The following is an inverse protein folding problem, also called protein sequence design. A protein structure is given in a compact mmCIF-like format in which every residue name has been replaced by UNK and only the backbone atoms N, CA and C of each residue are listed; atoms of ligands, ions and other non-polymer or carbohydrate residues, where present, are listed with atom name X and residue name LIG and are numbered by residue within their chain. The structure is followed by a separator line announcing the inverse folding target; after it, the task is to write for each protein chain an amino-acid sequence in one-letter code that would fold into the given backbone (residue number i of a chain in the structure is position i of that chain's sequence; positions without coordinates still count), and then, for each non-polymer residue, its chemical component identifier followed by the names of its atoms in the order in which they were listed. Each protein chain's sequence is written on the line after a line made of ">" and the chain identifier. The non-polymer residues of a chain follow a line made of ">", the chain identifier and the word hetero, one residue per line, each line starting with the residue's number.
data_IF_311777990054
#
_entry.id   IF_311777990054
#
_cell.length_a   1.000
_cell.length_b   1.000
_cell.length_c   1.000
_cell.angle_alpha   90.00
_cell.angle_beta   90.00
_cell.angle_gamma   90.00
#
_symmetry.space_group_name_H-M   'P 1'
#
loop_
_entity.id
_entity.type
_entity.pdbx_description
1 polymer ?
#
# COMPACT_ATOMS: atom_id res chain seq x y z
N UNK A 1 -24.27 -3.87 -15.33
CA UNK A 1 -23.95 -5.18 -13.87
C UNK A 1 -22.62 -6.04 -14.70
N UNK A 2 -21.64 -5.28 -14.03
CA UNK A 2 -20.03 -5.61 -14.36
C UNK A 2 -19.60 -6.76 -13.57
N UNK A 3 -20.31 -8.68 -14.36
CA UNK A 3 -19.58 -9.24 -14.04
C UNK A 3 -18.12 -9.20 -13.54
N UNK A 4 -17.51 -9.05 -12.21
CA UNK A 4 -16.28 -9.69 -11.75
C UNK A 4 -16.01 -10.51 -12.29
N UNK A 5 -14.85 -11.45 -13.47
CA UNK A 5 -14.82 -12.37 -13.07
C UNK A 5 -14.39 -13.49 -12.12
N UNK A 6 -15.07 -14.18 -11.76
CA UNK A 6 -15.15 -15.16 -10.60
C UNK A 6 -13.91 -15.76 -10.00
N UNK A 7 -12.91 -14.39 -9.32
CA UNK A 7 -11.75 -15.45 -8.76
C UNK A 7 -12.06 -16.43 -8.33
N UNK A 8 -11.21 -17.42 -8.53
CA UNK A 8 -11.43 -19.24 -8.18
C UNK A 8 -11.86 -19.40 -6.58
N UNK A 9 -12.72 -20.03 -5.93
CA UNK A 9 -12.82 -20.16 -4.85
C UNK A 9 -11.98 -21.07 -4.82
N UNK A 10 -11.66 -21.95 -5.57
CA UNK A 10 -10.66 -23.24 -5.80
C UNK A 10 -9.31 -23.64 -5.19
N UNK A 11 -8.73 -23.14 -4.32
CA UNK A 11 -7.20 -23.19 -3.73
C UNK A 11 -6.78 -22.65 -2.61
N UNK A 12 -7.92 -22.48 -1.38
CA UNK A 12 -7.56 -22.33 0.22
C UNK A 12 -7.30 -23.73 0.31
N UNK A 13 -6.76 -24.83 -0.38
CA UNK A 13 -6.02 -26.18 0.22
C UNK A 13 -5.09 -25.55 1.38
N UNK A 14 -5.90 -25.57 2.77
CA UNK A 14 -5.03 -25.94 3.87
C UNK A 14 -4.42 -27.17 4.12
N UNK A 15 -2.98 -27.34 4.49
CA UNK A 15 -2.66 -28.88 4.52
C UNK A 15 -3.30 -29.07 5.85
N UNK A 16 -4.08 -29.91 5.94
CA UNK A 16 -4.67 -30.72 7.14
C UNK A 16 -3.42 -31.20 7.84
N UNK A 17 -3.48 -30.47 9.26
CA UNK A 17 -2.95 -31.09 10.15
C UNK A 17 -2.73 -32.81 9.98
N UNK A 18 -1.68 -33.27 9.88
CA UNK A 18 -1.74 -35.14 9.74
C UNK A 18 -1.13 -35.93 11.07
N UNK A 19 -1.25 -36.36 11.48
CA UNK A 19 -1.20 -37.11 13.19
C UNK A 19 0.49 -36.79 13.15
N UNK A 20 1.63 -37.33 11.67
CA UNK A 20 2.64 -36.33 12.04
C UNK A 20 3.16 -35.20 12.17
N UNK A 21 1.89 -34.24 11.65
CA UNK A 21 2.52 -32.73 12.28
C UNK A 21 2.00 -32.31 13.74
N UNK A 22 1.76 -33.61 14.38
CA UNK A 22 1.15 -32.89 15.67
C UNK A 22 2.12 -31.85 16.56
N UNK A 23 3.80 -32.45 16.51
CA UNK A 23 4.60 -32.11 16.94
C UNK A 23 4.92 -30.14 16.85
N UNK A 24 4.04 -29.65 15.53
CA UNK A 24 4.72 -28.05 15.04
C UNK A 24 2.89 -27.55 15.56
N UNK A 25 2.18 -27.52 16.91
CA UNK A 25 1.37 -26.88 16.85
C UNK A 25 1.90 -25.48 17.86
N UNK A 26 1.49 -24.28 17.35
CA UNK A 26 1.63 -23.37 17.95
C UNK A 26 1.11 -23.01 19.46
N UNK A 27 2.32 -22.68 20.01
CA UNK A 27 2.52 -22.44 21.20
C UNK A 27 2.11 -21.05 21.85
N UNK A 28 2.37 -19.78 21.10
CA UNK A 28 2.27 -18.31 20.94
C UNK A 28 1.55 -17.78 19.64
N UNK A 29 0.96 -16.59 20.49
CA UNK A 29 0.46 -15.74 19.54
C UNK A 29 1.34 -15.03 18.55
N UNK A 30 2.04 -15.17 18.49
CA UNK A 30 3.51 -14.73 17.69
C UNK A 30 4.10 -15.73 16.77
N UNK A 31 3.87 -17.01 16.68
CA UNK A 31 3.89 -18.37 16.32
C UNK A 31 2.51 -18.24 14.99
N UNK A 32 1.32 -17.83 15.72
CA UNK A 32 0.12 -18.22 14.92
C UNK A 32 0.23 -16.53 13.83
N UNK A 33 0.20 -15.83 14.62
CA UNK A 33 0.59 -14.18 13.33
C UNK A 33 1.96 -15.11 11.93
N UNK A 34 3.29 -15.65 12.79
CA UNK A 34 3.99 -15.99 11.49
C UNK A 34 2.83 -16.80 10.48
N UNK A 35 2.30 -17.99 10.69
CA UNK A 35 1.38 -18.79 10.00
C UNK A 35 0.48 -18.13 8.86
N UNK A 36 0.04 -16.78 9.72
CA UNK A 36 -1.25 -15.99 8.52
C UNK A 36 0.04 -15.14 7.67
N UNK A 37 0.84 -14.30 8.46
CA UNK A 37 1.90 -13.90 7.48
C UNK A 37 2.46 -14.62 6.43
N UNK A 38 2.47 -15.84 6.90
CA UNK A 38 3.40 -16.78 5.96
C UNK A 38 1.93 -16.68 4.28
N UNK A 39 0.90 -16.65 4.81
CA UNK A 39 -0.50 -17.57 3.78
C UNK A 39 0.30 -16.15 3.24
N UNK A 40 -0.04 -14.96 3.78
CA UNK A 40 -0.68 -13.40 2.95
C UNK A 40 0.57 -13.32 1.99
N UNK A 41 1.69 -13.47 2.46
CA UNK A 41 2.72 -13.51 1.64
C UNK A 41 3.03 -14.57 0.78
N UNK A 42 2.36 -15.37 0.88
CA UNK A 42 2.18 -16.24 -0.46
C UNK A 42 1.25 -15.84 -1.36
N UNK A 43 -0.18 -15.69 -1.40
CA UNK A 43 -0.63 -15.21 -1.64
C UNK A 43 -0.64 -13.79 -2.29
N UNK A 44 0.22 -12.78 -1.86
CA UNK A 44 0.91 -11.45 -2.74
C UNK A 44 1.37 -11.73 -3.08
N UNK A 45 2.44 -12.84 -3.69
CA UNK A 45 3.44 -13.39 -4.33
C UNK A 45 2.30 -13.19 -6.09
N UNK A 46 1.83 -14.36 -5.62
CA UNK A 46 1.04 -14.86 -6.52
C UNK A 46 -0.03 -13.21 -7.68
N UNK A 47 -0.54 -12.93 -6.95
CA UNK A 47 -0.96 -11.22 -7.38
C UNK A 47 0.19 -10.23 -7.77
N UNK A 48 1.50 -10.21 -7.64
CA UNK A 48 2.40 -9.76 -7.83
C UNK A 48 2.73 -9.87 -9.53
N UNK A 49 2.65 -11.94 -9.64
CA UNK A 49 2.93 -11.91 -10.82
C UNK A 49 1.87 -11.92 -12.05
N UNK A 50 0.67 -12.48 -11.06
CA UNK A 50 -0.63 -12.13 -12.32
C UNK A 50 -0.92 -10.87 -12.73
N UNK A 51 -1.03 -10.05 -11.18
CA UNK A 51 -1.30 -8.57 -12.02
C UNK A 51 -0.03 -7.82 -12.59
N UNK A 52 1.40 -8.46 -12.71
CA UNK A 52 2.36 -7.32 -13.36
C UNK A 52 2.80 -6.48 -12.07
N UNK A 53 2.67 -6.17 -10.77
CA UNK A 53 2.46 -4.99 -10.13
C UNK A 53 3.82 -4.78 -10.06
N UNK A 54 4.45 -3.78 -10.06
CA UNK A 54 5.56 -2.71 -10.36
C UNK A 54 6.00 -2.05 -9.14
N UNK A 55 4.66 -1.76 -8.52
CA UNK A 55 4.30 -0.92 -6.72
C UNK A 55 4.28 -1.54 -6.06
N UNK A 56 3.28 -2.05 -6.06
CA UNK A 56 2.50 -2.83 -4.70
C UNK A 56 3.67 -3.84 -4.90
N UNK A 57 4.65 -4.32 -4.49
CA UNK A 57 5.57 -5.55 -4.20
C UNK A 57 6.01 -5.83 -3.12
N UNK A 58 6.76 -6.59 -2.67
CA UNK A 58 7.68 -7.17 -1.09
C UNK A 58 8.07 -5.66 -0.57
N UNK A 59 8.79 -4.63 -1.60
CA UNK A 59 9.49 -3.61 -1.16
C UNK A 59 8.55 -2.82 -0.27
N UNK A 60 7.51 -2.24 -1.24
CA UNK A 60 6.64 -1.81 -0.78
C UNK A 60 6.02 -1.80 0.71
N UNK A 61 5.77 -3.53 0.97
CA UNK A 61 5.14 -4.02 2.09
C UNK A 61 6.20 -4.10 3.34
N UNK A 62 7.53 -3.91 2.96
CA UNK A 62 8.50 -3.79 3.83
C UNK A 62 8.66 -2.01 4.16
N UNK A 63 8.34 -1.10 3.39
CA UNK A 63 8.84 0.00 3.37
C UNK A 63 7.62 0.18 4.50
N UNK A 64 6.08 0.03 4.38
CA UNK A 64 5.43 0.17 5.19
C UNK A 64 5.12 -0.26 6.02
N UNK A 65 5.59 -1.09 6.80
CA UNK A 65 6.37 -2.21 7.95
C UNK A 65 7.40 -1.34 8.86
N UNK A 66 8.22 -0.67 7.86
CA UNK A 66 9.67 -0.11 8.74
C UNK A 66 9.07 1.17 9.11
N UNK A 67 7.99 1.91 8.30
CA UNK A 67 6.95 3.45 8.46
C UNK A 67 6.29 3.26 9.69
N UNK A 68 5.74 2.12 9.79
CA UNK A 68 4.58 1.54 10.93
C UNK A 68 5.35 1.53 11.94
N UNK A 69 6.60 0.84 12.01
CA UNK A 69 7.18 0.59 13.54
C UNK A 69 7.59 1.57 14.13
N UNK A 70 8.31 2.32 12.98
CA UNK A 70 8.88 3.79 13.38
C UNK A 70 8.09 4.60 14.27
N UNK A 71 6.29 4.59 13.36
CA UNK A 71 6.07 5.81 13.65
C UNK A 71 5.07 4.77 15.35
N UNK A 72 4.74 3.90 15.63
CA UNK A 72 4.14 2.84 16.42
C UNK A 72 5.38 3.40 17.55
N UNK A 73 6.22 3.17 17.90
CA UNK A 73 7.33 3.70 18.54
C UNK A 73 7.40 4.67 19.16
N UNK A 74 6.97 6.04 18.44
CA UNK A 74 6.65 7.04 19.12
C UNK A 74 5.09 7.47 19.78
N UNK A 75 4.03 6.73 19.03
CA UNK A 75 2.65 6.95 19.11
C UNK A 75 2.57 5.84 20.96
N UNK A 76 3.18 4.94 21.29
CA UNK A 76 2.43 3.79 21.92
C UNK A 76 2.65 4.18 22.97
N UNK A 77 4.12 4.95 23.78
CA UNK A 77 4.13 5.29 25.06
C UNK A 77 3.01 6.12 25.93
N UNK A 78 2.78 6.83 24.54
CA UNK A 78 1.55 8.21 25.23
C UNK A 78 -0.17 7.52 25.08
N UNK A 79 -0.45 6.33 24.22
CA UNK A 79 -1.31 5.78 23.97
C UNK A 79 -1.89 5.18 25.27
N UNK A 80 -3.59 5.55 25.72
CA UNK A 80 -3.81 4.73 26.72
C UNK A 80 -4.90 3.86 26.29
N UNK A 81 -4.48 2.93 25.36
CA UNK A 81 -5.39 1.70 25.23
C UNK A 81 -4.81 0.73 25.75
N UNK A 82 -5.74 -0.26 26.87
CA UNK A 82 -5.36 -1.53 27.68
C UNK A 82 -4.82 -2.49 27.46
N UNK A 83 -4.45 -2.73 26.24
CA UNK A 83 -4.15 -3.76 25.26
C UNK A 83 -2.62 -4.23 25.33
N UNK A 84 -1.83 -5.93 25.43
CA UNK A 84 -0.21 -5.54 25.11
C UNK A 84 0.10 -5.05 24.62
N UNK A 85 1.67 -4.82 24.14
CA UNK A 85 2.37 -3.97 23.80
C UNK A 85 2.64 -5.37 22.32
N UNK A 86 3.17 -6.34 23.17
CA UNK A 86 3.60 -7.44 21.94
C UNK A 86 2.51 -7.83 21.24
N UNK A 87 1.16 -7.88 21.48
CA UNK A 87 0.19 -8.55 20.96
C UNK A 87 -0.34 -7.26 19.94
N UNK A 88 -0.28 -6.14 20.07
CA UNK A 88 -0.33 -4.77 19.16
C UNK A 88 1.03 -4.32 18.48
N UNK A 89 1.86 -4.95 18.77
CA UNK A 89 2.94 -5.40 17.89
C UNK A 89 2.78 -6.24 16.73
N UNK A 90 2.53 -7.17 16.68
CA UNK A 90 2.23 -8.69 15.85
C UNK A 90 1.01 -7.90 15.53
N UNK A 91 -0.25 -7.11 15.68
CA UNK A 91 -0.88 -7.03 14.68
C UNK A 91 -0.80 -6.10 13.71
N UNK A 92 0.07 -5.44 14.44
CA UNK A 92 0.60 -4.15 13.13
C UNK A 92 1.62 -4.29 12.23
N UNK A 93 2.35 -5.69 12.51
CA UNK A 93 3.57 -6.37 11.69
C UNK A 93 2.52 -7.19 10.62
N UNK A 94 1.18 -7.73 11.07
CA UNK A 94 0.66 -8.28 10.46
C UNK A 94 -0.16 -7.41 9.32
N UNK A 95 -1.00 -6.62 9.82
CA UNK A 95 -1.44 -5.55 8.94
C UNK A 95 -0.77 -5.14 8.11
N UNK A 96 0.74 -4.67 8.03
CA UNK A 96 1.31 -3.83 7.05
C UNK A 96 1.91 -4.67 6.07
N UNK A 97 1.82 -5.99 6.32
CA UNK A 97 1.76 -7.21 5.49
C UNK A 97 0.30 -7.13 4.70
N UNK A 98 -0.36 -7.33 5.34
CA UNK A 98 -1.50 -7.72 4.38
C UNK A 98 -2.30 -6.70 3.86
N UNK A 99 -2.38 -4.88 4.15
CA UNK A 99 -2.82 -4.36 3.45
C UNK A 99 -3.40 -4.06 2.31
N UNK A 100 -1.89 -4.54 1.33
CA UNK A 100 -2.25 -4.48 -0.43
C UNK A 100 -2.16 -6.59 -0.60
N UNK A 101 -2.20 -7.24 -0.02
CA UNK A 101 -2.49 -8.60 -0.57
C UNK A 101 -3.24 -8.65 -1.72
N UNK A 102 -3.98 -8.24 -2.31
CA UNK A 102 -5.17 -8.75 -3.60
C UNK A 102 -5.20 -6.94 -4.07
N UNK A 103 -4.79 -6.98 -5.45
CA UNK A 103 -5.04 -5.58 -6.33
C UNK A 103 -6.22 -5.90 -7.26
N UNK A 104 -6.63 -5.54 -7.49
CA UNK A 104 -8.09 -5.76 -8.27
C UNK A 104 -8.48 -4.67 -9.03
N UNK A 105 -8.19 -4.73 -10.55
CA UNK A 105 -7.84 -3.46 -11.63
C UNK A 105 -9.51 -4.09 -12.40
N UNK A 106 -10.22 -2.62 -12.89
CA UNK A 106 -11.04 -2.72 -13.73
C UNK A 106 -10.89 -3.50 -15.17
N UNK A 107 -11.91 -3.96 -15.47
CA UNK A 107 -10.99 -4.58 -17.13
C UNK A 107 -11.17 -3.47 -18.04
N UNK A 108 -10.22 -3.28 -18.68
CA UNK A 108 -10.10 -2.77 -19.69
C UNK A 108 -10.56 -3.35 -21.44
N UNK A 109 -10.96 -2.07 -22.20
CA UNK A 109 -11.69 -2.24 -22.92
C UNK A 109 -10.82 -1.75 -24.16
N UNK A 110 -9.77 -0.51 -23.96
CA UNK A 110 -9.23 0.04 -24.89
C UNK A 110 -7.65 -0.17 -24.59
N UNK A 111 -7.31 0.19 -25.71
CA UNK A 111 -5.24 -0.16 -25.94
C UNK A 111 -4.87 1.07 -25.15
N UNK A 112 -3.44 0.85 -24.66
CA UNK A 112 -3.13 2.05 -24.24
C UNK A 112 -3.89 3.19 -23.57
N UNK A 113 -4.59 2.36 -22.55
CA UNK A 113 -5.13 3.38 -21.29
C UNK A 113 -5.01 2.96 -20.14
N UNK A 114 -4.58 3.67 -19.38
CA UNK A 114 -4.22 3.18 -17.87
C UNK A 114 -4.85 2.33 -17.33
N UNK A 115 -4.49 1.11 -16.50
CA UNK A 115 -5.27 0.37 -15.80
C UNK A 115 -5.81 1.65 -14.51
N UNK A 116 -6.61 1.06 -13.87
CA UNK A 116 -7.85 1.41 -12.94
C UNK A 116 -8.44 1.01 -11.66
N UNK A 117 -8.09 1.46 -10.35
CA UNK A 117 -9.00 0.51 -9.38
C UNK A 117 -10.38 1.35 -8.82
N UNK A 118 -11.29 0.50 -8.35
CA UNK A 118 -11.88 0.78 -7.63
C UNK A 118 -11.72 1.33 -5.92
N UNK A 119 -12.21 2.20 -5.70
CA UNK A 119 -11.75 2.13 -4.30
C UNK A 119 -12.67 1.27 -3.18
N UNK A 120 -11.55 1.04 -2.27
CA UNK A 120 -12.35 -0.18 -1.51
C UNK A 120 -11.96 -1.51 -1.90
N UNK A 121 -12.55 -1.95 -3.29
CA UNK A 121 -12.71 -3.03 -3.95
C UNK A 121 -11.54 -4.25 -3.49
N UNK A 122 -10.15 -3.70 -3.33
CA UNK A 122 -8.88 -4.38 -3.33
C UNK A 122 -8.81 -4.70 -1.66
N UNK A 123 -9.35 -3.69 -0.63
CA UNK A 123 -9.20 -3.93 0.82
C UNK A 123 -10.18 -4.88 0.79
N UNK A 124 -11.31 -4.91 0.65
CA UNK A 124 -12.97 -5.33 1.06
C UNK A 124 -12.32 -7.08 0.78
N UNK A 125 -11.92 -7.41 -0.54
CA UNK A 125 -11.29 -8.59 -0.64
C UNK A 125 -10.53 -9.02 0.11
N UNK A 126 -9.18 -8.44 0.28
CA UNK A 126 -8.11 -8.57 0.94
C UNK A 126 -8.96 -8.93 2.84
N UNK A 127 -9.52 -7.93 2.99
CA UNK A 127 -10.17 -8.07 4.53
C UNK A 127 -10.65 -9.74 4.70
N UNK A 128 -11.83 -9.90 3.46
CA UNK A 128 -11.96 -11.27 3.58
C UNK A 128 -11.64 -12.39 3.19
N UNK A 129 -10.32 -12.30 3.26
CA UNK A 129 -9.67 -13.44 2.39
C UNK A 129 -8.90 -14.17 3.75
N UNK A 130 -8.35 -12.16 4.08
CA UNK A 130 -7.36 -12.59 5.42
C UNK A 130 -8.05 -13.38 6.76
N UNK A 131 -9.05 -12.52 6.79
CA UNK A 131 -9.96 -12.72 7.99
C UNK A 131 -10.40 -14.34 7.87
N UNK A 132 -11.29 -15.24 6.70
CA UNK A 132 -11.57 -16.47 6.28
C UNK A 132 -10.72 -17.27 6.69
N UNK A 133 -9.36 -17.16 5.99
CA UNK A 133 -8.34 -18.19 6.50
C UNK A 133 -7.83 -17.76 8.26
N UNK A 134 -8.38 -16.67 8.99
CA UNK A 134 -7.59 -16.70 10.29
C UNK A 134 -8.95 -17.59 10.97
N UNK A 135 -10.30 -17.28 10.40
CA UNK A 135 -11.05 -18.16 10.96
C UNK A 135 -11.31 -19.39 11.24
N UNK A 136 -10.68 -20.52 9.76
CA UNK A 136 -10.60 -21.49 9.36
C UNK A 136 -9.19 -22.04 10.34
N UNK A 137 -8.38 -21.20 10.52
CA UNK A 137 -7.03 -21.63 11.46
C UNK A 137 -7.28 -22.04 13.02
N UNK A 138 -7.97 -20.77 13.24
CA UNK A 138 -8.74 -20.59 14.57
C UNK A 138 -9.11 -22.22 15.07
N UNK A 139 -10.42 -22.54 14.06
CA UNK A 139 -11.31 -23.36 13.72
C UNK A 139 -10.08 -25.01 14.12
N UNK A 140 -9.37 -25.12 13.33
CA UNK A 140 -8.57 -26.16 13.33
C UNK A 140 -7.11 -26.23 14.46
N UNK A 141 -7.17 -24.97 15.26
CA UNK A 141 -6.26 -25.28 16.15
C UNK A 141 -7.43 -25.54 17.31
N UNK A 142 -8.62 -24.99 17.41
CA UNK A 142 -8.99 -25.25 18.74
C UNK A 142 -9.18 -26.88 18.77
N UNK A 143 -9.68 -27.61 17.33
CA UNK A 143 -9.57 -28.83 17.66
C UNK A 143 -8.22 -30.06 18.03
N UNK A 144 -7.47 -29.23 18.24
CA UNK A 144 -6.37 -29.89 18.60
C UNK A 144 -5.69 -29.35 19.53
N UNK A 145 -6.78 -28.17 20.97
CA UNK A 145 -6.98 -28.01 21.93
C UNK A 145 -5.62 -27.24 22.31
N UNK A 146 -5.59 -26.24 21.54
CA UNK A 146 -4.57 -24.85 21.71
C UNK A 146 -5.11 -23.97 22.41
N UNK A 147 -4.46 -23.74 23.07
CA UNK A 147 -5.21 -22.89 24.36
C UNK A 147 -5.71 -21.10 23.91
N UNK A 148 -6.92 -20.57 24.13
CA UNK A 148 -7.25 -19.54 23.49
C UNK A 148 -6.48 -18.12 23.16
N UNK A 149 -5.83 -18.17 24.36
CA UNK A 149 -4.78 -17.18 24.57
C UNK A 149 -3.36 -16.63 23.08
N UNK A 150 -3.58 -18.39 22.77
CA UNK A 150 -2.62 -17.88 21.11
C UNK A 150 -3.49 -17.67 20.07
N UNK A 151 -4.50 -17.86 20.06
CA UNK A 151 -5.28 -17.83 18.94
C UNK A 151 -6.04 -16.00 18.74
N UNK A 152 -6.33 -15.89 17.32
CA UNK A 152 -7.21 -14.48 16.98
C UNK A 152 -8.32 -14.42 18.09
N UNK A 153 -8.62 -13.04 18.59
CA UNK A 153 -9.79 -13.11 19.27
C UNK A 153 -10.76 -11.82 18.46
N UNK A 154 -11.87 -12.06 18.82
CA UNK A 154 -12.54 -10.76 17.72
C UNK A 154 -12.01 -9.17 17.94
N UNK A 155 -11.20 -8.89 19.32
CA UNK A 155 -10.88 -7.26 19.43
C UNK A 155 -9.40 -7.56 18.08
N UNK A 156 -8.96 -8.57 17.85
CA UNK A 156 -8.00 -8.53 17.08
C UNK A 156 -8.28 -8.53 15.20
N UNK A 157 -9.06 -9.42 15.18
CA UNK A 157 -10.24 -8.84 13.98
C UNK A 157 -10.39 -7.94 13.41
N UNK A 158 -11.06 -7.45 14.51
CA UNK A 158 -11.77 -5.98 14.58
C UNK A 158 -10.27 -5.02 14.23
N UNK A 159 -9.48 -5.41 14.95
CA UNK A 159 -7.80 -4.41 14.45
C UNK A 159 -7.82 -4.48 12.94
N UNK A 160 -7.47 -6.18 13.18
CA UNK A 160 -7.24 -5.97 11.33
C UNK A 160 -7.76 -5.72 10.36
N UNK A 161 -9.20 -5.89 10.21
CA UNK A 161 -10.29 -5.22 9.23
C UNK A 161 -10.04 -3.62 9.21
N UNK A 162 -10.10 -3.12 10.49
CA UNK A 162 -10.15 -1.63 10.55
C UNK A 162 -9.06 -0.85 9.99
N UNK A 163 -7.83 -1.68 9.88
CA UNK A 163 -6.05 -1.41 9.62
C UNK A 163 -6.40 -1.42 7.87
N UNK A 164 -7.13 -2.78 7.55
CA UNK A 164 -6.83 -2.61 6.32
C UNK A 164 -7.75 -1.57 5.74
N UNK A 165 -9.00 -1.33 6.01
CA UNK A 165 -10.25 -0.71 5.74
C UNK A 165 -9.62 1.01 5.92
N UNK A 166 -8.47 1.45 6.82
CA UNK A 166 -8.38 2.50 6.76
C UNK A 166 -7.10 3.08 5.49
N UNK A 167 -6.31 2.19 4.75
CA UNK A 167 -5.92 2.62 3.72
C UNK A 167 -6.58 2.80 2.33
N UNK A 168 -8.20 2.74 2.20
CA UNK A 168 -8.68 2.78 1.16
C UNK A 168 -8.32 4.06 0.82
N UNK A 169 -7.77 4.73 -0.37
CA UNK A 169 -7.22 6.06 -0.90
C UNK A 169 -8.99 6.25 -1.68
N UNK A 170 -9.08 7.90 -1.52
CA UNK A 170 -10.40 8.78 -2.52
C UNK A 170 -9.26 9.50 -2.86
N UNK A 171 -9.90 9.81 -4.44
CA UNK A 171 -9.91 11.29 -5.07
C UNK A 171 -10.24 12.47 -4.49
N UNK A 172 -9.83 13.10 -4.16
CA UNK A 172 -10.32 14.56 -3.84
C UNK A 172 -9.70 15.44 -5.45
N UNK A 173 -11.03 15.61 -6.09
CA UNK A 173 -10.58 16.71 -7.31
C UNK A 173 -10.32 18.04 -7.06
N UNK A 174 -10.41 18.95 -5.73
CA UNK A 174 -10.47 19.96 -5.65
C UNK A 174 -8.65 20.21 -5.60
N UNK A 175 -8.25 19.07 -4.44
CA UNK A 175 -6.78 19.24 -4.57
C UNK A 175 -5.90 18.34 -5.89
N UNK A 176 -6.89 17.93 -6.33
CA UNK A 176 -6.28 16.81 -7.44
C UNK A 176 -5.32 16.00 -7.24
N UNK A 177 -5.34 14.96 -5.96
CA UNK A 177 -4.88 14.63 -4.87
C UNK A 177 -5.70 12.98 -4.67
N UNK A 178 -5.22 12.16 -3.51
CA UNK A 178 -5.90 11.21 -2.97
C UNK A 178 -5.53 11.20 -1.22
N UNK A 179 -7.01 11.32 -0.85
CA UNK A 179 -6.71 10.98 0.71
C UNK A 179 -7.48 9.97 1.19
N UNK A 180 -7.50 9.31 2.54
CA UNK A 180 -7.54 8.33 3.20
C UNK A 180 -8.48 8.81 4.08
N UNK A 181 -10.23 8.48 3.72
CA UNK A 181 -10.92 9.00 4.57
C UNK A 181 -11.09 8.66 5.97
N UNK A 182 -10.39 7.51 6.13
CA UNK A 182 -11.09 6.96 7.55
C UNK A 182 -10.04 8.09 8.51
N UNK A 183 -9.34 8.66 8.43
CA UNK A 183 -8.18 10.25 9.34
C UNK A 183 -9.25 10.95 9.66
N UNK A 184 -10.16 11.07 8.72
CA UNK A 184 -10.90 12.10 8.99
C UNK A 184 -12.73 12.09 10.06
N UNK A 185 -13.01 11.28 9.79
CA UNK A 185 -14.32 10.62 10.00
C UNK A 185 -14.27 11.04 11.79
N UNK A 186 -15.24 11.71 12.20
CA UNK A 186 -15.31 12.20 13.48
C UNK A 186 -16.08 11.13 14.28
N UNK A 187 -16.92 10.17 13.49
CA UNK A 187 -17.60 9.34 14.05
C UNK A 187 -17.10 7.81 14.17
N UNK A 188 -15.91 7.95 13.64
CA UNK A 188 -15.30 6.21 13.87
C UNK A 188 -14.08 6.42 14.60
N UNK A 189 -13.76 6.23 15.71
CA UNK A 189 -12.39 6.02 16.50
C UNK A 189 -11.88 5.05 15.59
N UNK A 190 -10.30 5.10 15.39
CA UNK A 190 -9.53 4.03 14.82
C UNK A 190 -8.94 3.21 15.71
N UNK A 191 -8.88 2.27 15.78
CA UNK A 191 -7.25 1.33 16.48
C UNK A 191 -6.27 2.47 16.29
N UNK A 192 -5.23 2.07 16.92
CA UNK A 192 -3.92 2.46 17.13
C UNK A 192 -3.11 2.03 15.65
N UNK A 193 -3.52 0.85 15.27
CA UNK A 193 -2.72 0.08 14.56
C UNK A 193 -3.75 0.76 12.92
N UNK A 194 -4.87 0.54 13.44
CA UNK A 194 -5.19 1.25 11.81
C UNK A 194 -5.15 2.43 11.48
N UNK A 195 -5.18 3.31 12.44
CA UNK A 195 -4.25 4.48 12.42
C UNK A 195 -3.09 4.74 11.95
N UNK A 196 -2.06 4.07 12.48
CA UNK A 196 -0.90 4.06 11.91
C UNK A 196 -0.12 3.53 10.69
N UNK A 197 -0.98 2.30 10.31
CA UNK A 197 -0.95 1.69 9.25
C UNK A 197 -1.45 2.74 8.10
N UNK A 198 -2.59 3.41 8.41
CA UNK A 198 -3.07 4.23 7.47
C UNK A 198 -2.40 5.59 7.07
N UNK A 199 -1.50 6.32 7.72
CA UNK A 199 -0.62 7.02 8.00
C UNK A 199 0.90 6.66 7.27
N UNK A 200 1.15 5.31 7.79
CA UNK A 200 2.54 5.08 7.43
C UNK A 200 2.42 4.96 5.85
N UNK A 201 1.20 3.89 5.16
CA UNK A 201 1.26 3.57 4.13
C UNK A 201 1.60 5.05 2.61
N UNK A 202 0.97 6.09 3.00
CA UNK A 202 1.26 7.50 2.52
C UNK A 202 1.93 8.10 2.93
N UNK A 203 3.29 7.16 3.76
CA UNK A 203 4.14 8.57 4.33
C UNK A 203 5.47 8.62 3.60
N UNK A 204 5.52 7.73 2.45
CA UNK A 204 6.99 8.17 2.00
C UNK A 204 7.70 9.15 2.04
N UNK A 205 7.19 10.78 1.29
CA UNK A 205 7.54 11.38 1.33
C UNK A 205 7.99 12.38 2.95
N UNK A 206 7.29 12.09 3.75
CA UNK A 206 7.63 12.68 4.84
C UNK A 206 8.81 11.89 5.68
N UNK A 207 8.76 10.71 5.50
CA UNK A 207 9.60 10.03 6.52
C UNK A 207 10.91 9.34 5.86
N UNK A 208 10.87 9.00 4.10
CA UNK A 208 11.89 8.46 3.20
C UNK A 208 12.39 9.11 2.51
N UNK A 209 11.93 10.57 1.80
CA UNK A 209 12.01 11.76 1.62
C UNK A 209 12.05 11.86 -0.06
N UNK A 210 12.31 12.64 -0.87
CA UNK A 210 12.15 13.14 -2.30
C UNK A 210 12.40 11.97 -3.23
N UNK A 211 13.74 10.81 -3.07
CA UNK A 211 14.20 10.10 -4.45
C UNK A 211 13.30 8.86 -3.73
N UNK A 212 13.03 8.06 -2.71
CA UNK A 212 11.89 7.03 -2.56
C UNK A 212 10.64 7.42 -2.73
N UNK A 213 10.06 9.30 -2.48
CA UNK A 213 8.66 9.26 -3.03
C UNK A 213 8.79 9.62 -5.28
N UNK A 214 9.99 9.99 -5.38
CA UNK A 214 9.85 9.72 -6.84
C UNK A 214 9.86 8.61 -7.33
N UNK A 215 10.74 7.97 -6.69
CA UNK A 215 10.85 6.29 -7.21
C UNK A 215 9.69 5.52 -7.19
N UNK A 216 8.64 5.46 -5.87
CA UNK A 216 7.04 5.15 -5.39
C UNK A 216 6.72 6.55 -6.95
N UNK A 217 6.63 6.62 -7.50
CA UNK A 217 6.10 7.68 -8.38
C UNK A 217 6.15 7.07 -9.38
N UNK A 218 7.58 6.76 -10.27
CA UNK A 218 7.65 6.00 -10.74
C UNK A 218 7.05 4.25 -11.20
N UNK A 219 7.65 3.62 -10.22
CA UNK A 219 6.50 2.13 -9.62
C UNK A 219 4.88 2.14 -10.08
N UNK A 220 4.55 2.88 -9.45
CA UNK A 220 3.18 3.38 -9.79
C UNK A 220 2.54 3.82 -10.78
N UNK A 221 3.21 4.42 -11.85
CA UNK A 221 3.11 4.74 -13.52
C UNK A 221 3.27 3.88 -13.57
N UNK A 222 4.37 2.70 -13.90
CA UNK A 222 4.80 1.36 -14.65
C UNK A 222 3.49 0.80 -14.58
N UNK A 223 3.11 0.31 -12.92
CA UNK A 223 1.81 -0.39 -12.76
C UNK A 223 0.61 -0.58 -13.37
N UNK A 224 0.26 0.90 -13.47
CA UNK A 224 -0.79 1.50 -14.54
C UNK A 224 -0.84 1.45 -15.42
N UNK A 225 0.22 1.40 -15.69
CA UNK A 225 0.52 1.12 -17.65
C UNK A 225 1.11 0.43 -18.02
N UNK A 226 1.09 -1.13 -17.70
CA UNK A 226 1.92 -2.11 -18.63
C UNK A 226 2.28 -1.77 -19.82
N UNK A 227 1.50 -1.12 -20.57
CA UNK A 227 1.73 -1.34 -21.90
C UNK A 227 2.78 -0.81 -22.49
N UNK A 228 3.28 0.50 -21.52
CA UNK A 228 4.61 1.09 -21.87
C UNK A 228 5.68 0.54 -21.45
N UNK A 229 5.95 -0.45 -20.56
CA UNK A 229 6.86 -1.49 -20.31
C UNK A 229 7.36 -1.92 -21.49
N UNK A 230 6.61 -2.62 -22.50
CA UNK A 230 7.01 -2.99 -24.09
C UNK A 230 7.44 -2.19 -24.90
N UNK A 231 6.87 -0.82 -24.85
CA UNK A 231 7.29 0.34 -25.55
C UNK A 231 8.57 0.16 -25.25
N UNK A 232 9.00 0.53 -24.29
CA UNK A 232 10.50 1.23 -23.79
C UNK A 232 11.41 -0.45 -23.90
N UNK A 233 10.98 -1.60 -23.68
CA UNK A 233 12.07 -2.49 -23.76
C UNK A 233 12.23 -2.64 -25.37
N UNK A 234 11.47 -2.46 -25.69
CA UNK A 234 11.36 -2.83 -27.76
C UNK A 234 12.35 -1.44 -28.15
N UNK A 235 13.01 0.10 -27.48
CA UNK A 235 13.23 0.87 -27.53
C UNK A 235 12.32 1.95 -28.88
N UNK A 236 11.34 1.47 -28.67
CA UNK A 236 10.25 2.03 -29.83
C UNK A 236 10.10 3.91 -29.37
N UNK A 237 10.36 3.74 -28.53
CA UNK A 237 10.46 5.42 -27.95
C UNK A 237 11.35 6.51 -28.62
N UNK A 238 12.68 6.04 -29.33
CA UNK A 238 13.05 7.27 -30.52
C UNK A 238 12.45 7.47 -31.70
N UNK A 239 11.66 6.32 -31.86
CA UNK A 239 11.25 6.77 -33.13
C UNK A 239 9.60 6.97 -33.13
N UNK A 240 9.00 6.98 -32.27
CA UNK A 240 7.73 6.84 -31.87
C UNK A 240 6.86 8.32 -32.38
N UNK A 241 7.51 9.43 -32.04
CA UNK A 241 7.07 10.58 -32.68
C UNK A 241 7.04 10.36 -33.97
N UNK A 242 7.53 9.91 -34.66
CA UNK A 242 7.54 9.95 -36.37
C UNK A 242 6.50 8.61 -37.00
N UNK A 243 6.99 6.95 -36.21
CA UNK A 243 6.14 6.06 -36.62
C UNK A 243 4.86 6.28 -36.03
N UNK A 244 4.67 7.02 -34.99
CA UNK A 244 3.43 6.75 -34.42
C UNK A 244 2.69 7.87 -32.97
N UNK A 245 2.89 9.38 -33.96
CA UNK A 245 2.90 10.53 -33.02
C UNK A 245 1.70 10.35 -32.04
N UNK A 246 0.33 9.29 -32.11
CA UNK A 246 -0.70 9.15 -31.18
C UNK A 246 -0.50 8.64 -30.63
N UNK A 247 0.65 7.26 -30.05
CA UNK A 247 0.48 6.70 -29.12
C UNK A 247 1.76 7.93 -28.55
N UNK A 248 2.33 8.55 -29.04
CA UNK A 248 3.47 9.33 -28.30
C UNK A 248 2.99 10.26 -27.78
N UNK A 249 2.12 11.07 -28.44
CA UNK A 249 1.49 12.48 -27.44
C UNK A 249 0.37 11.42 -26.02
N UNK A 250 -0.24 10.16 -26.62
CA UNK A 250 -1.05 9.85 -25.28
C UNK A 250 0.00 9.32 -24.17
N UNK A 251 1.22 8.74 -24.65
CA UNK A 251 2.33 8.36 -23.21
C UNK A 251 2.54 9.88 -22.70
N UNK A 252 3.20 10.59 -23.47
CA UNK A 252 3.93 11.87 -23.21
C UNK A 252 2.07 12.42 -21.87
N UNK A 253 1.05 12.42 -22.35
CA UNK A 253 -0.21 12.94 -21.56
C UNK A 253 -0.04 12.11 -20.35
N UNK A 254 -0.02 10.60 -20.32
CA UNK A 254 -0.21 10.00 -19.30
C UNK A 254 0.84 10.72 -18.22
N UNK A 255 2.53 10.45 -18.76
CA UNK A 255 3.68 10.99 -17.82
C UNK A 255 3.44 12.43 -17.19
N UNK A 256 2.81 13.15 -18.28
CA UNK A 256 2.93 14.55 -17.70
C UNK A 256 1.82 14.78 -16.54
N UNK A 257 0.59 13.90 -16.92
CA UNK A 257 -0.51 13.51 -15.41
C UNK A 257 0.33 13.16 -14.61
N UNK A 258 1.34 12.49 -14.62
CA UNK A 258 1.16 11.57 -12.97
C UNK A 258 2.66 12.74 -12.51
N UNK A 259 3.16 13.09 -13.44
CA UNK A 259 4.03 14.30 -12.75
C UNK A 259 3.52 15.28 -11.99
N UNK A 260 2.16 15.94 -12.58
CA UNK A 260 1.59 16.83 -11.86
C UNK A 260 0.71 15.97 -10.71
N UNK A 261 0.21 15.05 -10.73
CA UNK A 261 -0.53 14.55 -9.48
C UNK A 261 0.82 14.01 -8.75
N UNK A 262 2.15 14.11 -8.60
CA UNK A 262 2.70 13.94 -7.89
C UNK A 262 3.22 15.08 -6.64
N UNK A 263 3.09 15.98 -7.47
CA UNK A 263 3.35 17.80 -7.07
C UNK A 263 1.94 17.98 -6.16
N UNK A 264 0.88 17.62 -6.73
CA UNK A 264 -0.64 17.45 -5.71
C UNK A 264 -0.56 17.11 -4.84
N UNK A 265 0.25 16.13 -4.78
CA UNK A 265 0.01 14.80 -3.66
C UNK A 265 0.86 15.57 -2.51
N UNK A 266 2.16 15.92 -2.96
CA UNK A 266 3.08 15.73 -1.49
C UNK A 266 2.48 17.59 -1.03
N UNK A 267 1.62 18.18 -1.81
CA UNK A 267 1.10 19.64 -1.52
C UNK A 267 0.16 19.44 -0.43
N UNK A 268 -0.83 18.14 -1.08
CA UNK A 268 -1.80 18.09 0.15
C UNK A 268 -1.58 16.81 0.62
N UNK A 269 -0.54 15.96 0.97
CA UNK A 269 0.54 15.55 2.22
C UNK A 269 0.44 16.18 3.45
N UNK A 270 1.35 17.65 2.75
CA UNK A 270 1.80 18.55 3.93
C UNK A 270 1.03 19.64 4.63
N UNK A 271 -0.18 19.63 3.79
CA UNK A 271 -1.15 20.10 4.22
C UNK A 271 -2.38 19.18 4.84
N UNK A 272 -2.71 18.28 4.66
CA UNK A 272 -3.14 17.00 5.72
C UNK A 272 -2.36 16.11 7.04
N UNK A 273 -1.49 16.18 6.89
CA UNK A 273 -0.80 15.90 8.12
C UNK A 273 -1.06 16.87 9.40
N UNK A 274 -0.99 17.66 9.35
CA UNK A 274 -1.58 18.43 10.84
C UNK A 274 -2.51 17.57 10.99
N UNK A 275 -3.93 17.93 10.05
CA UNK A 275 -5.05 17.72 10.65
C UNK A 275 -5.32 15.89 11.12
N UNK A 276 -4.00 14.88 10.26
CA UNK A 276 -4.07 13.67 10.52
C UNK A 276 -3.56 13.23 12.10
N UNK A 277 -3.16 14.03 12.25
CA UNK A 277 -1.69 13.67 13.62
C UNK A 277 -2.26 14.65 14.95
N UNK A 278 -3.52 15.47 14.64
CA UNK A 278 -4.01 16.29 15.32
C UNK A 278 -4.50 15.76 17.13
N UNK A 279 -4.83 14.54 16.54
CA UNK A 279 -5.52 13.41 17.90
C UNK A 279 -4.69 12.67 18.67
N UNK A 280 -3.68 12.57 18.38
CA UNK A 280 -2.56 12.19 19.05
C UNK A 280 -1.70 12.90 20.33
N UNK A 281 -1.20 12.20 21.44
CA UNK A 281 -0.24 13.09 22.53
C UNK A 281 0.39 13.51 21.70
N UNK A 282 0.43 14.97 22.66
CA UNK A 282 1.37 16.66 22.17
C UNK A 282 2.90 15.69 22.32
N UNK A 283 3.26 15.49 22.94
CA UNK A 283 4.44 14.86 23.10
C UNK A 283 4.97 13.79 21.53
N UNK A 284 4.15 12.68 21.62
CA UNK A 284 4.13 11.92 20.04
C UNK A 284 3.59 12.69 18.80
N UNK A 285 3.30 13.60 18.69
CA UNK A 285 2.85 15.14 17.66
C UNK A 285 4.68 15.32 17.86
N UNK A 286 5.17 16.24 18.75
CA UNK A 286 5.99 16.74 18.33
C UNK A 286 7.63 15.91 18.05
N UNK A 287 7.42 14.44 18.30
CA UNK A 287 8.12 13.63 17.44
C UNK A 287 8.11 13.13 16.48
N UNK A 288 7.04 12.91 16.04
CA UNK A 288 6.43 12.90 14.24
C UNK A 288 6.64 14.02 14.00
N UNK A 289 6.36 14.61 13.83
CA UNK A 289 6.90 16.21 13.11
C UNK A 289 8.29 16.40 12.77
N UNK A 290 9.02 16.48 14.37
CA UNK A 290 10.23 16.82 14.30
C UNK A 290 11.02 15.92 13.47
N UNK A 291 10.63 14.68 13.38
CA UNK A 291 11.79 13.28 13.61
C UNK A 291 11.41 12.43 12.48
N UNK A 292 10.34 11.90 12.50
CA UNK A 292 9.55 10.91 12.11
C UNK A 292 9.31 11.24 10.52
N UNK A 293 8.21 12.48 10.51
CA UNK A 293 7.82 13.06 9.55
C UNK A 293 8.43 14.16 8.79
N UNK A 294 10.15 14.52 9.15
CA UNK A 294 11.22 15.47 8.88
C UNK A 294 11.21 16.22 7.36
N UNK A 295 10.94 15.23 6.88
CA UNK A 295 11.02 15.65 5.30
C UNK A 295 9.83 16.61 5.01
N UNK A 296 8.17 15.88 5.52
CA UNK A 296 6.88 16.75 5.38
C UNK A 296 6.81 18.09 5.57
N UNK A 297 8.12 19.22 4.97
CA UNK A 297 8.50 20.67 5.14
C UNK A 297 7.73 21.11 3.90
N UNK A 298 8.27 22.90 4.17
CA UNK A 298 7.68 23.34 3.05
C UNK A 298 8.70 23.31 1.98
N UNK A 299 10.28 23.59 2.68
CA UNK A 299 11.20 23.18 1.39
C UNK A 299 11.27 22.24 0.41
N UNK A 300 11.08 20.79 1.11
CA UNK A 300 10.44 19.31 0.32
C UNK A 300 9.67 19.72 -0.81
N UNK A 301 8.50 20.37 -0.55
CA UNK A 301 7.16 20.71 -1.19
C UNK A 301 7.89 21.63 -2.28
N UNK A 302 8.75 22.70 -1.95
CA UNK A 302 9.24 23.36 -2.99
C UNK A 302 10.44 22.61 -3.88
N UNK A 303 10.79 21.86 -3.11
CA UNK A 303 12.01 21.31 -4.31
C UNK A 303 11.12 20.74 -5.20
N UNK A 304 10.49 20.06 -4.62
CA UNK A 304 9.51 18.95 -5.49
C UNK A 304 8.70 19.79 -6.50
N UNK A 305 8.26 20.82 -6.24
CA UNK A 305 7.58 21.58 -7.40
C UNK A 305 8.32 22.62 -8.26
N UNK A 306 9.70 22.57 -7.75
CA UNK A 306 11.06 22.89 -8.85
C UNK A 306 11.25 21.97 -9.59
N UNK A 307 11.43 20.89 -9.77
CA UNK A 307 12.47 19.85 -10.09
C UNK A 307 11.38 18.84 -10.95
N UNK A 308 10.08 18.47 -10.60
CA UNK A 308 9.48 18.22 -11.71
C UNK A 308 8.93 18.47 -12.73
N UNK A 309 9.10 17.75 -13.95
CA UNK A 309 8.55 18.46 -14.97
C UNK A 309 6.86 18.49 -15.04
N UNK A 310 6.05 19.61 -15.33
CA UNK A 310 4.46 19.61 -15.08
C UNK A 310 4.53 20.53 -16.40
N UNK A 311 5.13 21.18 -16.69
CA UNK A 311 4.78 22.27 -18.04
C UNK A 311 3.57 21.27 -19.37
N UNK A 312 3.05 22.16 -19.92
CA UNK A 312 2.46 21.23 -21.30
C UNK A 312 3.39 21.09 -22.14
N UNK A 313 4.20 21.66 -22.31
CA UNK A 313 5.27 21.64 -23.55
C UNK A 313 6.48 20.72 -23.32
N UNK A 314 6.11 19.99 -21.55
CA UNK A 314 7.60 19.26 -21.29
C UNK A 314 7.35 17.88 -22.75
N UNK A 315 8.49 17.31 -23.05
CA UNK A 315 8.71 16.32 -23.70
C UNK A 315 8.50 15.00 -23.53
N UNK A 316 8.40 14.09 -24.02
CA UNK A 316 8.06 12.55 -23.44
C UNK A 316 9.64 12.27 -22.99
N UNK A 317 10.57 12.73 -23.77
CA UNK A 317 11.97 12.14 -23.78
C UNK A 317 12.40 12.58 -22.13
N UNK A 318 12.12 14.00 -21.85
CA UNK A 318 12.25 14.65 -20.64
C UNK A 318 11.50 13.96 -19.58
N UNK A 319 10.17 13.65 -19.49
CA UNK A 319 9.07 12.58 -18.48
C UNK A 319 9.85 11.40 -17.83
N UNK A 320 10.60 10.68 -19.24
CA UNK A 320 10.91 9.07 -19.70
C UNK A 320 12.23 9.02 -18.43
N UNK A 321 13.34 10.47 -18.91
CA UNK A 321 14.35 11.00 -17.64
C UNK A 321 13.83 10.71 -16.40
N UNK A 322 13.09 12.01 -16.51
CA UNK A 322 12.88 12.39 -15.03
C UNK A 322 12.17 11.24 -14.01
N UNK A 323 11.37 10.14 -14.89
CA UNK A 323 11.19 9.02 -14.27
C UNK A 323 11.52 7.82 -14.30
N UNK A 324 13.05 7.78 -14.61
CA UNK A 324 13.77 6.67 -14.65
C UNK A 324 13.40 5.13 -15.46
N UNK A 325 12.21 5.07 -16.24
CA UNK A 325 11.72 4.18 -16.30
C UNK A 325 12.57 2.97 -16.98
N UNK A 326 13.40 3.04 -17.70
CA UNK A 326 14.32 2.22 -18.16
C UNK A 326 15.34 1.62 -17.50
N UNK A 327 15.74 2.43 -16.25
CA UNK A 327 16.37 1.74 -15.01
C UNK A 327 15.24 0.80 -14.12
N UNK A 328 14.26 1.05 -13.88
CA UNK A 328 13.35 0.38 -13.10
C UNK A 328 12.75 -1.19 -13.85
N UNK A 329 12.27 -0.73 -15.09
CA UNK A 329 11.96 -2.24 -15.72
C UNK A 329 13.42 -2.93 -15.74
N UNK A 330 14.92 -2.10 -16.14
CA UNK A 330 15.85 -3.66 -16.45
C UNK A 330 16.34 -4.39 -15.23
N UNK A 331 15.72 -3.52 -13.78
CA UNK A 331 16.10 -4.07 -12.81
C UNK A 331 15.51 -5.43 -12.08
N UNK A 332 14.10 -5.63 -12.98
CA UNK A 332 12.92 -6.11 -12.76
C UNK A 332 12.75 -7.77 -13.26
N UNK A 333 13.88 -7.66 -14.59
CA UNK A 333 13.84 -8.83 -15.51
C UNK A 333 14.84 -9.18 -15.31
#
# INVERSE_FOLDING_TARGET
>A
MTTYKSLDQNNTHFPEYSEENLAWLPSTFAEVVVMVKTFVLKEFDREVIQNQLYYHTREHLQDVQRRAIAIFQVIYPDWRESLDYTRLYLLLDLCAVAHDMIQIFVSQTQLHTSRRREAGVSETLTIKKVLSYIEELNQQLKKYCVNDSVLFTDADISIIQDAIQATICIYDSFEQSIYQPALYNPHKKLSVVAYIIAIADIGSLGMDGIAAYNQEGSLLFLEENPDIVTVILNQITATLAVDNPQLYENIRQRLLKRARFQVNFAKSRFIRHYQEIANLPKEAIITLTGQTFRYLNMQTIKEIESTTPTSEDTTLEELIDFFQLKSLISNKN
#
